data_IF_357291278376
#
_entry.id   IF_357291278376
#
_cell.length_a   1.000
_cell.length_b   1.000
_cell.length_c   1.000
_cell.angle_alpha   90.00
_cell.angle_beta   90.00
_cell.angle_gamma   90.00
#
_symmetry.space_group_name_H-M   'P 1'
#
loop_
_entity.id
_entity.type
_entity.pdbx_description
1 polymer ?
#
# COMPACT_ATOMS: atom_id res chain seq x y z
N UNK A 1 22.91 -3.98 3.86
CA UNK A 1 20.91 -4.95 4.24
C UNK A 1 21.19 -5.83 3.42
N UNK A 2 20.53 -6.72 4.31
CA UNK A 2 20.13 -8.17 3.99
C UNK A 2 19.47 -8.27 3.08
N UNK A 3 19.38 -8.98 1.51
CA UNK A 3 18.49 -8.86 0.67
C UNK A 3 17.21 -9.24 0.98
N UNK A 4 17.20 -10.44 2.38
CA UNK A 4 15.65 -10.59 2.72
C UNK A 4 14.54 -9.57 3.24
N UNK A 5 15.39 -8.50 3.50
CA UNK A 5 14.50 -7.21 4.19
C UNK A 5 14.41 -6.17 2.83
N UNK A 6 15.03 -6.39 1.93
CA UNK A 6 14.67 -5.60 0.46
C UNK A 6 13.19 -6.33 0.01
N UNK A 7 13.32 -7.61 0.14
CA UNK A 7 12.39 -8.24 -0.76
C UNK A 7 10.90 -8.46 0.36
N UNK A 8 10.87 -7.69 1.34
CA UNK A 8 9.90 -8.13 2.59
C UNK A 8 9.59 -6.41 2.84
N UNK A 9 10.02 -5.76 2.12
CA UNK A 9 9.79 -4.11 2.64
C UNK A 9 7.81 -3.56 2.03
N UNK A 10 7.72 -4.24 0.75
CA UNK A 10 6.59 -3.77 0.29
C UNK A 10 5.37 -4.59 1.44
N UNK A 11 5.99 -5.42 2.48
CA UNK A 11 4.89 -5.99 3.00
C UNK A 11 4.95 -5.32 4.41
N UNK A 12 6.22 -5.15 4.84
CA UNK A 12 6.23 -4.49 6.14
C UNK A 12 5.25 -2.95 6.01
N UNK A 13 5.34 -2.17 5.04
CA UNK A 13 5.11 -0.82 4.65
C UNK A 13 3.49 -1.38 4.43
N UNK A 14 2.49 -2.05 4.31
CA UNK A 14 1.47 -3.15 4.02
C UNK A 14 0.84 -2.78 5.70
N UNK A 15 1.90 -3.90 6.33
CA UNK A 15 1.39 -3.93 7.72
C UNK A 15 1.54 -2.45 8.63
N UNK A 16 2.47 -1.77 8.23
CA UNK A 16 2.54 -0.42 8.96
C UNK A 16 1.30 0.68 8.31
N UNK A 17 0.83 0.31 7.16
CA UNK A 17 -0.40 1.17 6.59
C UNK A 17 -1.40 0.55 7.29
N UNK A 18 -1.68 -0.76 7.58
CA UNK A 18 -3.18 -1.23 8.20
C UNK A 18 -3.29 -0.89 9.69
N UNK A 19 -1.63 -0.69 10.58
CA UNK A 19 -1.84 -0.68 11.70
C UNK A 19 -2.13 0.88 11.99
N UNK A 20 -1.22 1.98 11.50
CA UNK A 20 -1.57 2.93 11.60
C UNK A 20 -2.69 3.82 11.17
N UNK A 21 -3.56 3.44 10.20
CA UNK A 21 -4.87 3.32 10.08
C UNK A 21 -5.69 2.50 10.86
N UNK A 22 -5.82 1.60 11.21
CA UNK A 22 -6.26 1.23 12.23
C UNK A 22 -6.41 2.06 13.22
N UNK A 23 -4.99 2.46 14.47
CA UNK A 23 -5.04 3.06 15.88
C UNK A 23 -6.01 4.51 15.10
N UNK A 24 -5.60 5.18 14.06
CA UNK A 24 -6.24 6.37 13.49
C UNK A 24 -7.71 6.00 14.10
N UNK A 25 -8.01 5.18 12.98
CA UNK A 25 -9.81 4.62 13.27
C UNK A 25 -10.59 4.15 14.50
N UNK A 26 -9.80 4.09 15.36
CA UNK A 26 -9.65 3.69 16.69
C UNK A 26 -10.18 5.07 18.01
N UNK A 27 -9.17 6.21 17.36
CA UNK A 27 -9.51 7.26 17.97
C UNK A 27 -10.55 7.99 17.81
N UNK A 28 -10.92 8.15 16.36
CA UNK A 28 -12.13 8.41 15.69
C UNK A 28 -13.44 7.92 16.32
N UNK A 29 -13.38 6.20 16.43
CA UNK A 29 -14.56 6.09 17.15
C UNK A 29 -14.72 6.12 18.69
N UNK A 30 -13.36 5.38 19.40
CA UNK A 30 -13.60 6.39 20.72
C UNK A 30 -14.46 7.60 21.04
N UNK A 31 -13.90 8.97 19.87
CA UNK A 31 -14.40 10.00 19.73
C UNK A 31 -15.75 10.35 19.78
N UNK A 32 -16.19 9.49 18.46
CA UNK A 32 -17.74 9.65 17.95
C UNK A 32 -18.85 8.85 18.67
N UNK A 33 -18.06 7.21 19.26
CA UNK A 33 -19.57 6.43 19.68
C UNK A 33 -18.84 5.80 21.41
N UNK A 34 -17.74 6.59 22.10
CA UNK A 34 -17.64 6.42 23.62
C UNK A 34 -17.22 4.91 23.69
N UNK A 35 -16.60 4.04 22.35
CA UNK A 35 -15.89 3.08 22.67
C UNK A 35 -14.51 2.83 22.98
N UNK A 36 -13.89 1.81 22.96
CA UNK A 36 -12.30 1.80 23.42
C UNK A 36 -11.99 2.99 24.62
N UNK A 37 -12.62 3.23 25.60
CA UNK A 37 -12.41 3.85 26.58
C UNK A 37 -12.89 5.47 26.34
N UNK A 38 -13.17 5.93 25.22
CA UNK A 38 -13.61 7.30 24.74
C UNK A 38 -12.61 8.14 24.49
N UNK A 39 -13.69 9.19 24.81
CA UNK A 39 -12.59 10.97 24.83
C UNK A 39 -11.95 10.75 26.23
N UNK A 40 -10.91 11.88 26.62
CA UNK A 40 -10.13 12.07 27.48
C UNK A 40 -11.34 12.45 28.90
N UNK A 41 -11.40 11.18 29.86
CA UNK A 41 -12.26 11.71 30.77
C UNK A 41 -13.74 10.62 30.69
N UNK A 42 -13.73 10.05 29.37
CA UNK A 42 -14.71 8.83 28.72
C UNK A 42 -16.20 9.73 27.99
N UNK A 43 -16.96 8.64 27.60
CA UNK A 43 -18.07 9.67 26.25
C UNK A 43 -17.53 10.03 24.71
N UNK A 44 -18.63 10.62 24.44
CA UNK A 44 -18.38 11.31 23.39
C UNK A 44 -17.95 12.51 23.01
N UNK A 45 -17.60 12.84 21.72
CA UNK A 45 -17.84 14.97 21.11
C UNK A 45 -18.91 14.52 20.68
N UNK A 46 -19.65 15.82 21.60
CA UNK A 46 -21.04 16.02 20.77
C UNK A 46 -20.64 16.59 19.41
N UNK A 47 -21.74 16.33 18.26
CA UNK A 47 -21.97 16.33 16.80
C UNK A 47 -21.78 17.40 16.83
N UNK A 48 -21.44 17.89 15.67
CA UNK A 48 -20.33 19.47 15.13
C UNK A 48 -19.55 20.18 15.61
N UNK A 49 -19.38 19.49 16.83
CA UNK A 49 -18.43 20.61 17.75
C UNK A 49 -16.87 21.09 17.34
N UNK A 50 -16.38 22.37 17.31
CA UNK A 50 -14.95 22.27 16.28
C UNK A 50 -14.19 22.74 17.42
N UNK A 51 -13.04 22.13 17.30
CA UNK A 51 -12.32 21.50 15.82
C UNK A 51 -12.76 19.80 16.23
N UNK A 52 -13.00 19.73 17.70
CA UNK A 52 -12.87 18.21 17.63
C UNK A 52 -13.66 16.85 16.81
N UNK A 53 -15.02 17.47 16.88
CA UNK A 53 -15.84 16.08 15.64
C UNK A 53 -15.57 16.45 14.72
N UNK A 54 -14.86 17.02 13.74
CA UNK A 54 -14.19 16.48 12.55
C UNK A 54 -13.09 16.63 12.63
N UNK A 55 -12.39 16.19 13.61
CA UNK A 55 -11.33 15.14 13.82
C UNK A 55 -11.82 14.18 13.67
N UNK A 56 -12.62 14.39 14.79
CA UNK A 56 -13.09 12.70 15.21
C UNK A 56 -13.65 11.76 13.82
N UNK A 57 -14.03 12.51 12.85
CA UNK A 57 -14.59 12.19 11.11
C UNK A 57 -13.60 11.25 10.55
N UNK A 58 -12.73 12.52 10.64
CA UNK A 58 -11.60 12.38 9.54
C UNK A 58 -10.95 11.14 10.30
N UNK A 59 -10.46 10.64 11.25
CA UNK A 59 -9.67 9.72 12.31
C UNK A 59 -10.48 8.44 12.11
N UNK A 60 -12.04 8.50 12.16
CA UNK A 60 -12.44 7.76 11.72
C UNK A 60 -12.77 6.94 10.09
N UNK A 61 -12.77 7.26 9.41
CA UNK A 61 -13.29 7.56 7.47
C UNK A 61 -11.68 7.95 7.10
N UNK A 62 -10.95 8.41 7.36
CA UNK A 62 -9.95 8.32 6.38
C UNK A 62 -8.80 7.20 7.11
N UNK A 63 -8.84 6.78 8.70
CA UNK A 63 -8.21 5.59 8.71
C UNK A 63 -8.68 4.70 8.72
N UNK A 64 -10.33 4.20 8.22
CA UNK A 64 -10.82 2.78 7.97
C UNK A 64 -10.12 2.93 6.22
N UNK A 65 -10.30 3.87 5.46
CA UNK A 65 -10.08 4.47 4.04
C UNK A 65 -7.97 3.61 3.76
N UNK A 66 -7.80 4.62 4.70
CA UNK A 66 -5.92 4.05 4.94
C UNK A 66 -5.81 2.45 5.46
N UNK A 67 -6.34 2.01 6.13
CA UNK A 67 -6.55 0.74 6.40
C UNK A 67 -6.84 -0.36 5.61
N UNK A 68 -8.29 -0.48 4.48
CA UNK A 68 -8.22 -1.00 3.71
C UNK A 68 -7.52 -0.59 2.71
N UNK A 69 -6.76 0.22 2.28
CA UNK A 69 -5.62 0.76 1.73
C UNK A 69 -6.52 1.35 0.16
N UNK A 70 -7.81 2.09 0.64
CA UNK A 70 -8.74 2.29 -0.34
C UNK A 70 -8.70 4.27 -1.09
N UNK A 71 -7.97 4.20 -2.23
CA UNK A 71 -7.23 5.93 -2.02
C UNK A 71 -6.43 6.57 -1.25
N UNK A 72 -5.59 5.56 -0.99
CA UNK A 72 -4.55 5.81 0.42
C UNK A 72 -4.13 6.81 0.21
N UNK A 73 -3.71 7.91 -0.85
CA UNK A 73 -2.56 8.62 -1.10
C UNK A 73 -3.48 10.09 -0.78
N UNK A 74 -4.93 10.02 -1.09
CA UNK A 74 -5.74 11.18 -0.93
C UNK A 74 -6.23 11.48 0.84
N UNK A 75 -6.83 9.80 1.11
CA UNK A 75 -7.50 9.63 2.54
C UNK A 75 -5.96 10.38 3.90
N UNK A 76 -5.28 9.38 3.10
CA UNK A 76 -3.67 10.01 3.96
C UNK A 76 -3.06 11.35 4.03
N UNK A 77 -3.06 11.96 2.95
CA UNK A 77 -2.91 13.67 2.82
C UNK A 77 -3.83 14.32 3.77
N UNK A 78 -5.39 14.34 3.35
CA UNK A 78 -5.91 15.01 4.54
C UNK A 78 -6.61 14.47 5.68
N UNK A 79 -5.86 13.15 5.87
CA UNK A 79 -5.70 12.95 7.66
C UNK A 79 -3.76 13.68 8.22
N UNK A 80 -3.17 13.73 7.39
CA UNK A 80 -1.90 14.26 7.52
C UNK A 80 -2.47 15.66 7.65
N UNK A 81 -2.78 16.22 7.18
CA UNK A 81 -3.57 17.78 7.11
C UNK A 81 -4.20 18.14 8.82
N UNK A 82 -5.27 17.12 8.54
CA UNK A 82 -6.44 17.53 10.23
C UNK A 82 -5.20 17.34 11.01
N UNK A 83 -4.14 16.50 11.27
CA UNK A 83 -3.15 16.15 12.26
C UNK A 83 -1.83 17.62 12.42
N UNK A 84 -1.65 17.86 11.54
CA UNK A 84 -0.87 19.15 11.26
C UNK A 84 -1.76 20.24 12.14
N UNK A 85 -2.90 20.42 11.88
CA UNK A 85 -4.02 21.25 12.32
C UNK A 85 -4.02 21.09 13.60
N UNK A 86 -4.33 20.05 14.34
CA UNK A 86 -4.66 19.59 15.89
C UNK A 86 -3.07 20.31 16.54
N UNK A 87 -2.03 19.48 15.42
CA UNK A 87 -0.73 20.05 16.39
C UNK A 87 -0.43 21.89 16.56
N UNK A 88 -0.74 22.47 15.39
CA UNK A 88 0.04 23.68 15.48
C UNK A 88 -1.51 24.88 15.91
N UNK A 89 -3.20 24.38 15.94
CA UNK A 89 -3.75 24.98 16.49
C UNK A 89 -4.06 24.74 18.30
N UNK A 90 -4.54 23.26 17.93
CA UNK A 90 -4.63 22.94 19.55
C UNK A 90 -3.68 22.48 20.67
N UNK A 91 -2.65 21.87 20.15
CA UNK A 91 -1.20 21.00 20.86
C UNK A 91 -0.23 22.68 21.25
N UNK A 92 0.25 22.98 20.09
CA UNK A 92 1.15 23.93 20.13
C UNK A 92 1.23 25.16 21.25
N UNK A 93 0.10 25.59 21.13
CA UNK A 93 -0.24 26.72 22.26
C UNK A 93 0.26 26.47 23.64
N UNK A 94 0.15 25.00 24.27
CA UNK A 94 0.31 24.90 25.62
C UNK A 94 1.70 24.93 25.76
N UNK A 95 3.00 24.31 24.63
CA UNK A 95 3.88 24.48 25.04
C UNK A 95 4.84 23.88 23.41
N UNK A 96 6.10 24.56 23.15
CA UNK A 96 6.67 24.24 21.74
C UNK A 96 6.93 23.05 21.56
N UNK A 97 7.52 21.92 22.58
CA UNK A 97 7.71 20.94 22.49
C UNK A 97 6.75 19.68 22.40
N UNK A 98 6.18 18.94 21.66
CA UNK A 98 5.21 17.96 21.58
C UNK A 98 5.46 17.19 23.28
N UNK A 99 6.01 16.73 23.58
CA UNK A 99 6.26 16.22 25.16
C UNK A 99 6.14 17.07 26.08
N UNK A 100 5.55 18.23 26.09
CA UNK A 100 5.40 18.87 27.03
C UNK A 100 3.62 19.42 26.77
N UNK A 101 3.30 19.11 25.00
CA UNK A 101 1.61 19.96 25.28
C UNK A 101 0.82 18.62 25.08
N UNK A 102 1.30 17.41 25.27
CA UNK A 102 0.60 16.09 24.88
C UNK A 102 0.25 16.06 23.32
N UNK A 103 1.27 16.65 21.96
CA UNK A 103 0.83 16.53 20.39
C UNK A 103 1.74 15.54 19.92
N UNK A 104 2.00 14.52 21.08
CA UNK A 104 3.16 13.61 20.34
C UNK A 104 2.12 12.69 19.21
N UNK A 105 0.87 12.13 19.85
CA UNK A 105 0.49 11.60 18.93
C UNK A 105 -0.06 12.41 17.54
N UNK A 106 -0.45 13.69 17.58
CA UNK A 106 -0.44 14.70 16.62
C UNK A 106 0.57 14.37 15.63
N UNK A 107 1.78 15.25 15.83
CA UNK A 107 2.83 14.73 15.24
C UNK A 107 3.35 13.52 14.67
N UNK A 108 3.06 12.21 15.28
CA UNK A 108 3.28 10.99 15.11
C UNK A 108 2.44 10.15 13.37
N UNK A 109 1.06 10.76 14.08
CA UNK A 109 -0.17 10.57 12.93
C UNK A 109 0.08 11.68 11.58
N UNK A 110 0.64 12.37 11.73
CA UNK A 110 0.36 13.42 10.81
C UNK A 110 2.10 13.17 9.61
N UNK A 111 2.98 12.81 10.30
CA UNK A 111 4.13 12.07 9.18
C UNK A 111 3.96 10.98 9.37
N UNK A 112 3.02 9.76 10.15
CA UNK A 112 3.03 8.44 9.46
C UNK A 112 1.77 8.62 8.33
N UNK A 113 0.74 9.22 8.39
CA UNK A 113 -0.15 9.36 7.20
C UNK A 113 0.85 10.45 6.34
N UNK A 114 1.77 11.33 6.27
CA UNK A 114 2.99 11.82 5.10
C UNK A 114 2.90 10.71 4.79
N UNK A 115 3.94 9.95 5.30
CA UNK A 115 4.85 8.75 4.41
C UNK A 115 3.73 7.72 3.42
N UNK A 116 2.11 7.52 4.04
CA UNK A 116 1.64 6.79 3.40
C UNK A 116 0.94 7.41 1.67
N UNK A 117 1.43 8.82 2.01
CA UNK A 117 1.24 9.64 0.29
C UNK A 117 2.19 9.30 -0.53
N UNK A 118 3.36 8.97 -0.14
CA UNK A 118 4.43 8.53 -1.20
C UNK A 118 4.65 7.31 -1.09
N UNK A 119 4.41 6.52 -0.21
CA UNK A 119 4.50 4.96 -0.06
C UNK A 119 3.04 4.67 -0.92
N UNK A 120 2.19 5.21 -0.68
CA UNK A 120 0.28 4.32 -1.65
C UNK A 120 0.26 3.24 -0.56
N UNK A 121 -0.59 2.51 -1.13
CA UNK A 121 -1.11 1.76 -0.94
C UNK A 121 -0.72 0.00 -0.32
N UNK A 122 1.01 -0.28 -0.97
CA UNK A 122 1.20 -1.31 -0.44
C UNK A 122 1.15 -2.19 -1.10
N UNK A 123 1.91 -3.21 -1.30
CA UNK A 123 1.38 -5.17 -1.65
C UNK A 123 0.32 -5.53 -1.17
N UNK A 124 -0.42 -5.07 0.25
CA UNK A 124 -2.20 -5.46 1.07
C UNK A 124 -2.70 -4.63 0.86
N UNK A 125 -3.06 -3.62 -0.33
CA UNK A 125 -3.89 -2.82 -0.41
C UNK A 125 -5.14 -3.81 -1.53
N UNK A 126 -6.46 -3.07 -0.77
CA UNK A 126 -7.33 -3.69 -1.59
C UNK A 126 -7.60 -2.93 -2.98
N UNK A 127 -7.04 -1.97 -3.41
CA UNK A 127 -7.05 -1.09 -5.06
C UNK A 127 -6.37 -2.05 -6.18
N UNK A 128 -5.12 -3.17 -5.28
CA UNK A 128 -4.49 -4.01 -6.06
C UNK A 128 -5.34 -5.02 -6.75
N UNK A 129 -6.06 -5.48 -5.48
CA UNK A 129 -7.39 -6.70 -5.57
C UNK A 129 -7.91 -6.44 -7.06
N UNK A 130 -8.58 -5.24 -7.18
CA UNK A 130 -9.56 -4.51 -8.07
C UNK A 130 -8.90 -4.31 -9.50
N UNK A 131 -7.98 -3.86 -9.31
CA UNK A 131 -6.93 -3.88 -10.79
C UNK A 131 -6.86 -4.69 -11.31
N UNK A 132 -5.77 -6.02 -10.64
CA UNK A 132 -5.68 -7.22 -11.22
C UNK A 132 -6.73 -8.04 -11.73
N UNK A 133 -8.41 -7.74 -11.96
CA UNK A 133 -9.59 -8.42 -12.58
C UNK A 133 -9.21 -8.18 -13.28
N UNK A 134 -8.99 -7.09 -14.54
CA UNK A 134 -9.26 -6.43 -15.22
C UNK A 134 -8.31 -6.92 -16.60
N UNK A 135 -7.32 -8.12 -16.08
CA UNK A 135 -6.38 -8.69 -17.25
C UNK A 135 -7.41 -9.20 -17.81
N UNK A 136 -7.90 -8.85 -19.20
CA UNK A 136 -8.19 -10.17 -20.41
C UNK A 136 -7.27 -10.64 -20.80
N UNK A 137 -7.50 -11.79 -20.59
CA UNK A 137 -6.03 -13.13 -21.12
C UNK A 137 -6.10 -12.67 -22.55
N UNK A 138 -5.31 -12.44 -23.43
CA UNK A 138 -4.59 -11.98 -25.03
C UNK A 138 -5.78 -13.47 -25.50
N UNK A 139 -6.55 -12.80 -26.12
CA UNK A 139 -7.63 -14.09 -27.08
C UNK A 139 -6.96 -14.73 -27.89
N UNK A 140 -5.51 -15.73 -28.23
CA UNK A 140 -5.28 -16.49 -28.63
C UNK A 140 -4.90 -15.76 -29.42
N UNK A 141 -3.40 -16.59 -29.20
CA UNK A 141 -2.35 -17.35 -30.58
C UNK A 141 -3.07 -18.33 -31.23
N UNK A 142 -3.02 -18.50 -32.41
CA UNK A 142 -3.70 -19.58 -32.75
C UNK A 142 -2.12 -20.66 -32.47
N UNK A 143 -3.01 -22.07 -32.28
CA UNK A 143 -1.96 -23.03 -32.49
C UNK A 143 -1.70 -23.41 -33.89
N UNK A 144 -1.30 -23.37 -34.37
CA UNK A 144 -0.59 -23.72 -35.43
C UNK A 144 -0.27 -25.41 -35.40
N UNK A 145 -1.05 -26.52 -35.13
CA UNK A 145 -1.16 -27.79 -35.01
C UNK A 145 -0.68 -28.35 -36.79
N UNK A 146 0.58 -29.39 -36.84
CA UNK A 146 0.83 -30.52 -37.36
C UNK A 146 1.58 -30.85 -37.07
N UNK A 147 1.58 -32.16 -36.45
CA UNK A 147 2.21 -33.33 -35.94
C UNK A 147 1.89 -34.01 -37.52
N UNK A 148 3.09 -34.41 -37.79
CA UNK A 148 3.84 -36.29 -38.61
C UNK A 148 4.17 -36.24 -39.09
N UNK A 149 5.06 -37.23 -38.88
CA UNK A 149 6.64 -37.72 -39.66
C UNK A 149 5.85 -38.66 -40.99
N UNK A 150 6.18 -38.35 -42.34
CA UNK A 150 6.89 -39.58 -42.91
C UNK A 150 7.93 -39.48 -43.71
N UNK A 151 8.57 -40.59 -43.76
CA UNK A 151 9.65 -41.02 -44.10
C UNK A 151 9.43 -41.13 -45.76
N UNK A 152 10.30 -40.57 -47.08
CA UNK A 152 10.11 -40.63 -47.89
C UNK A 152 11.98 -41.10 -48.05
N UNK A 153 12.31 -42.26 -48.70
CA UNK A 153 13.84 -42.59 -48.97
C UNK A 153 13.76 -42.35 -51.01
N UNK A 154 14.69 -42.15 -51.40
CA UNK A 154 15.40 -41.84 -52.30
C UNK A 154 17.06 -41.29 -52.32
N UNK A 155 17.31 -42.57 -52.01
CA UNK A 155 18.37 -43.32 -53.62
C UNK A 155 19.23 -42.36 -54.22
N UNK A 156 20.75 -42.29 -53.50
CA UNK A 156 21.27 -43.20 -54.26
C UNK A 156 22.63 -42.28 -55.41
N UNK A 157 23.34 -41.92 -55.30
CA UNK A 157 24.76 -41.95 -56.22
C UNK A 157 25.44 -40.47 -56.34
N UNK A 158 26.64 -40.18 -55.94
CA UNK A 158 27.47 -39.88 -56.96
C UNK A 158 28.84 -40.16 -56.19
N UNK A 159 29.79 -40.59 -57.33
CA UNK A 159 30.94 -40.39 -56.47
C UNK A 159 32.27 -39.68 -56.80
N UNK A 160 32.76 -40.34 -56.06
CA UNK A 160 34.76 -39.35 -56.38
C UNK A 160 35.04 -37.87 -55.92
N UNK A 161 36.33 -38.23 -55.12
CA UNK A 161 37.58 -37.30 -54.87
C UNK A 161 38.09 -37.84 -53.53
N UNK A 162 38.68 -37.76 -53.23
CA UNK A 162 40.55 -38.60 -54.34
C UNK A 162 41.64 -37.10 -53.62
N UNK A 163 42.04 -37.95 -53.04
CA UNK A 163 43.16 -37.37 -52.18
C UNK A 163 43.28 -36.47 -51.10
N UNK A 164 44.36 -36.53 -50.07
CA UNK A 164 45.62 -37.16 -49.64
C UNK A 164 46.46 -36.61 -48.56
N UNK A 165 47.00 -36.83 -47.69
CA UNK A 165 48.23 -36.55 -47.25
C UNK A 165 48.20 -35.03 -45.95
N UNK A 166 48.56 -35.40 -44.83
CA UNK A 166 49.93 -35.70 -44.27
C UNK A 166 50.30 -34.40 -44.09
N UNK A 167 50.93 -34.22 -42.88
CA UNK A 167 52.05 -33.58 -41.97
C UNK A 167 52.10 -31.91 -42.37
N UNK A 168 52.09 -31.20 -41.62
CA UNK A 168 53.33 -30.57 -40.48
C UNK A 168 52.99 -30.43 -39.29
#
# INVERSE_FOLDING_TARGET
MSPLLNRSQPYALGLFRIVVGLLFTCHGAASLFGVLGGTQGGGTVPAGTWPGWYAAVIQLVGGALVTLGLGTRVAALISSGSMAFAYFHVHQPHALWPLQNGGEPSVMFCWAMLLLVFTGSGALGVDRLLAGRSATPPLGSPTASSHNDSLVAYGEDDASNGRAATRV
#
